data_IF_352972845464
#
_entry.id   IF_352972845464
#
_cell.length_a   1.000
_cell.length_b   1.000
_cell.length_c   1.000
_cell.angle_alpha   90.00
_cell.angle_beta   90.00
_cell.angle_gamma   90.00
#
_symmetry.space_group_name_H-M   'P 1'
#
loop_
_entity.id
_entity.type
_entity.pdbx_description
1 polymer ?
#
# COMPACT_ATOMS: atom_id res chain seq x y z
N UNK A 1 -19.48 -20.99 19.79
CA UNK A 1 -17.84 -21.05 19.80
C UNK A 1 -17.74 -21.45 18.06
N UNK A 2 -17.55 -21.05 16.97
CA UNK A 2 -17.36 -21.57 15.17
C UNK A 2 -15.84 -21.23 15.22
N UNK A 3 -15.12 -22.11 15.45
CA UNK A 3 -13.74 -22.08 15.55
C UNK A 3 -13.37 -21.87 13.89
N UNK A 4 -12.76 -20.61 13.73
CA UNK A 4 -12.20 -20.88 12.02
C UNK A 4 -11.17 -21.59 12.05
N UNK A 5 -11.37 -23.04 11.13
CA UNK A 5 -10.70 -23.58 10.82
C UNK A 5 -9.50 -23.23 9.93
N UNK A 6 -8.45 -23.06 10.40
CA UNK A 6 -7.57 -22.63 9.68
C UNK A 6 -6.92 -23.36 8.21
N UNK A 7 -6.78 -23.03 7.00
CA UNK A 7 -7.16 -23.82 5.93
C UNK A 7 -5.98 -24.68 5.56
N UNK A 8 -6.00 -25.47 5.21
CA UNK A 8 -4.85 -26.69 4.87
C UNK A 8 -3.72 -26.21 4.12
N UNK A 9 -2.40 -26.76 4.67
CA UNK A 9 -1.18 -25.93 4.14
C UNK A 9 -1.13 -26.19 2.52
N UNK A 10 -1.47 -25.35 1.68
CA UNK A 10 -1.52 -25.60 0.16
C UNK A 10 -2.45 -25.25 -0.33
N UNK A 11 -3.90 -25.03 0.22
CA UNK A 11 -4.89 -24.53 -0.24
C UNK A 11 -5.30 -22.88 -0.26
N UNK A 12 -4.50 -22.46 -0.01
CA UNK A 12 -4.58 -20.28 0.52
C UNK A 12 -4.67 -20.30 -1.26
N UNK A 13 -6.07 -19.90 -1.57
CA UNK A 13 -6.51 -19.16 -2.92
C UNK A 13 -5.67 -18.45 -3.07
N UNK A 14 -4.77 -18.42 -4.09
CA UNK A 14 -3.46 -17.68 -4.88
C UNK A 14 -3.99 -16.25 -4.58
N UNK A 15 -3.97 -15.47 -3.82
CA UNK A 15 -4.79 -13.86 -3.75
C UNK A 15 -4.54 -13.19 -4.79
N UNK A 16 -5.82 -13.18 -5.26
CA UNK A 16 -6.26 -12.48 -7.27
C UNK A 16 -5.94 -11.29 -7.12
N UNK A 17 -5.48 -10.57 -6.06
CA UNK A 17 -5.55 -8.89 -6.13
C UNK A 17 -3.86 -8.49 -6.11
N UNK A 18 -3.15 -9.65 -6.56
CA UNK A 18 -1.36 -9.13 -6.85
C UNK A 18 -0.93 -9.05 -8.30
N UNK A 19 -0.61 -8.02 -8.18
CA UNK A 19 0.04 -7.20 -9.41
C UNK A 19 1.36 -8.56 -10.00
N UNK A 20 1.41 -9.13 -11.53
CA UNK A 20 2.34 -10.02 -11.66
C UNK A 20 3.26 -8.35 -12.41
N UNK A 21 2.99 -7.56 -12.57
CA UNK A 21 4.55 -6.56 -12.54
C UNK A 21 3.95 -5.26 -11.99
N UNK A 22 5.23 -5.02 -10.73
CA UNK A 22 4.79 -3.91 -10.06
C UNK A 22 5.55 -2.33 -10.81
N UNK A 23 5.12 -2.26 -12.07
CA UNK A 23 5.58 -0.95 -13.22
C UNK A 23 4.28 -0.73 -13.32
N UNK A 24 3.24 -2.05 -14.11
CA UNK A 24 2.41 -1.61 -14.68
C UNK A 24 1.44 -0.75 -13.46
N UNK A 25 0.28 0.62 -13.33
CA UNK A 25 -0.92 0.82 -13.18
C UNK A 25 -1.79 0.15 -13.42
N UNK A 26 -2.39 -0.55 -12.02
CA UNK A 26 -3.97 -0.63 -11.83
C UNK A 26 -4.79 0.08 -12.54
N UNK A 27 -5.95 -0.24 -13.32
CA UNK A 27 -7.31 0.68 -13.11
C UNK A 27 -7.52 1.28 -12.21
N UNK A 28 -7.15 2.84 -12.92
CA UNK A 28 -7.60 4.19 -11.79
C UNK A 28 -6.55 4.63 -10.95
N UNK A 29 -4.97 3.70 -11.07
CA UNK A 29 -3.84 4.31 -10.24
C UNK A 29 -3.36 4.61 -11.36
N UNK A 30 -2.47 5.89 -10.18
CA UNK A 30 -1.50 7.32 -10.80
C UNK A 30 -0.01 6.42 -9.74
N UNK A 31 0.55 5.57 -11.13
CA UNK A 31 2.20 5.59 -9.91
C UNK A 31 3.18 7.08 -9.70
N UNK A 32 3.38 7.11 -8.65
CA UNK A 32 4.32 8.56 -8.80
C UNK A 32 2.85 9.67 -7.83
N UNK A 33 2.18 9.66 -7.97
CA UNK A 33 0.68 10.20 -7.59
C UNK A 33 1.02 10.64 -5.85
N UNK A 34 1.62 10.12 -5.14
CA UNK A 34 2.11 10.65 -4.29
C UNK A 34 1.48 10.30 -2.73
N UNK A 35 -0.54 9.82 -3.10
CA UNK A 35 -1.42 10.15 -1.87
C UNK A 35 -1.72 8.01 -2.11
N UNK A 36 -1.93 7.73 -1.07
CA UNK A 36 -1.89 6.32 -0.74
C UNK A 36 -3.16 6.41 0.60
N UNK A 37 -3.95 5.05 0.51
CA UNK A 37 -5.26 5.10 1.46
C UNK A 37 -4.72 3.58 2.13
N UNK A 38 -4.61 3.36 3.38
CA UNK A 38 -4.06 2.29 4.32
C UNK A 38 -5.15 2.01 5.56
N UNK A 39 -5.04 0.68 5.60
CA UNK A 39 -6.19 0.40 6.84
C UNK A 39 -5.21 0.00 7.94
N UNK A 40 -5.87 0.44 8.94
CA UNK A 40 -4.71 0.73 10.36
C UNK A 40 -5.31 -1.09 10.56
N UNK A 41 -4.73 -1.54 11.96
CA UNK A 41 -5.00 -2.92 12.72
C UNK A 41 -5.37 -1.92 13.92
N UNK A 42 -6.66 -3.17 14.01
CA UNK A 42 -7.78 -2.56 15.04
C UNK A 42 -7.22 -2.62 16.30
N UNK A 43 -6.38 -3.81 17.22
CA UNK A 43 -5.90 -3.57 18.34
C UNK A 43 -4.73 -3.42 18.57
N UNK A 44 -3.88 -2.84 17.40
CA UNK A 44 -2.16 -2.65 17.13
C UNK A 44 -2.08 -0.93 16.71
N UNK A 45 -3.53 -0.06 16.51
CA UNK A 45 -3.35 1.09 15.92
C UNK A 45 -2.19 0.86 14.63
N UNK A 46 -1.27 0.10 14.06
CA UNK A 46 -0.34 0.07 13.44
C UNK A 46 -1.21 0.31 11.84
N UNK A 47 0.26 0.96 11.02
CA UNK A 47 -1.15 0.74 9.53
C UNK A 47 -0.56 -0.61 9.37
N UNK A 48 -1.68 -1.40 8.27
CA UNK A 48 -1.19 -2.49 7.89
C UNK A 48 -0.73 -2.15 6.22
N UNK A 49 0.80 -2.58 6.46
CA UNK A 49 1.54 -2.12 4.90
C UNK A 49 0.89 -3.23 3.92
N UNK A 50 0.30 -2.42 2.70
CA UNK A 50 0.55 -3.29 1.75
C UNK A 50 2.04 -3.59 0.89
N UNK A 51 2.04 -5.12 0.24
CA UNK A 51 3.56 -4.93 -0.53
C UNK A 51 3.58 -3.94 -1.91
N UNK A 52 2.55 -3.89 -2.32
CA UNK A 52 2.21 -2.56 -3.42
C UNK A 52 0.90 -1.99 -3.27
N UNK A 53 0.87 -0.57 -2.48
CA UNK A 53 0.16 0.54 -2.54
C UNK A 53 -0.64 0.74 -4.00
N UNK A 54 -1.60 1.38 -3.20
CA UNK A 54 -2.61 1.56 -4.73
C UNK A 54 -1.99 3.45 -4.69
N UNK A 55 -1.74 3.57 -5.74
CA UNK A 55 -1.29 5.11 -5.69
C UNK A 55 -2.32 6.23 -6.27
N UNK A 56 -2.63 7.21 -5.74
CA UNK A 56 -4.01 8.05 -6.47
C UNK A 56 -3.55 9.93 -6.45
N UNK A 57 -3.54 10.35 -7.57
CA UNK A 57 -3.23 11.19 -8.01
C UNK A 57 -3.33 12.55 -7.28
N UNK A 58 -4.12 12.56 -6.81
CA UNK A 58 -4.60 13.42 -5.70
C UNK A 58 -4.99 12.94 -4.22
N UNK A 59 -4.77 13.94 -2.96
CA UNK A 59 -5.99 13.91 -1.76
C UNK A 59 -7.28 13.97 -2.20
N UNK A 60 -7.96 14.59 -2.82
CA UNK A 60 -9.09 14.31 -3.30
C UNK A 60 -9.64 13.01 -3.90
N UNK A 61 -9.31 12.60 -4.68
CA UNK A 61 -9.11 11.15 -4.61
C UNK A 61 -8.78 9.89 -3.85
N UNK A 62 -7.69 9.91 -3.15
CA UNK A 62 -7.50 9.19 -2.18
C UNK A 62 -8.67 9.25 -0.66
N UNK A 63 -9.25 10.30 -0.69
CA UNK A 63 -10.53 10.55 0.14
C UNK A 63 -11.80 10.47 -0.05
N UNK A 64 -11.77 10.31 -1.29
CA UNK A 64 -13.11 9.34 -2.16
C UNK A 64 -12.87 7.68 -1.77
N UNK A 65 -11.69 7.05 -2.36
CA UNK A 65 -11.73 5.93 -2.08
C UNK A 65 -11.63 5.68 -0.02
N UNK A 66 -11.44 6.27 0.35
CA UNK A 66 -10.97 6.09 1.95
C UNK A 66 -12.54 5.66 2.40
N UNK A 67 -13.63 7.05 2.42
CA UNK A 67 -15.05 7.02 2.18
C UNK A 67 -15.42 5.60 1.16
N UNK A 68 -15.17 5.09 0.79
CA UNK A 68 -15.91 4.54 -0.41
C UNK A 68 -15.68 2.97 0.64
N UNK A 69 -14.73 3.02 1.20
CA UNK A 69 -13.81 1.85 1.72
C UNK A 69 -14.07 1.43 3.24
N UNK A 70 -14.41 2.79 3.92
CA UNK A 70 -15.33 2.90 5.30
C UNK A 70 -16.80 2.45 4.68
N UNK A 71 -17.28 3.16 4.28
CA UNK A 71 -18.91 2.39 3.96
C UNK A 71 -18.81 0.76 3.58
N UNK A 72 -18.03 0.47 2.79
CA UNK A 72 -17.93 -1.47 2.43
C UNK A 72 -17.33 -2.41 3.63
N UNK A 73 -16.10 -1.62 4.70
CA UNK A 73 -15.73 -2.36 5.82
C UNK A 73 -16.25 -1.17 6.71
N UNK A 74 -17.08 -1.27 7.45
CA UNK A 74 -17.02 0.01 8.51
C UNK A 74 -16.62 -0.41 9.79
N UNK A 75 -16.27 -1.63 10.36
CA UNK A 75 -15.32 -2.36 10.91
C UNK A 75 -14.09 -1.48 11.33
N UNK A 76 -13.81 -1.22 10.20
CA UNK A 76 -12.08 -0.97 9.31
C UNK A 76 -12.18 0.42 9.62
N UNK A 77 -10.56 1.12 10.18
CA UNK A 77 -10.06 2.43 9.57
C UNK A 77 -9.34 2.35 8.47
N UNK A 78 -9.80 3.56 7.91
CA UNK A 78 -8.79 3.42 6.94
C UNK A 78 -8.04 5.38 7.04
N UNK A 79 -6.61 5.18 6.96
CA UNK A 79 -6.18 6.74 6.95
C UNK A 79 -5.66 6.88 5.40
N UNK A 80 -5.64 8.13 4.85
CA UNK A 80 -5.30 8.52 3.90
C UNK A 80 -3.66 9.48 4.34
N UNK A 81 -2.70 9.00 3.47
CA UNK A 81 -1.29 9.19 3.80
C UNK A 81 -0.72 9.90 2.67
N UNK A 82 0.04 10.97 2.87
CA UNK A 82 0.43 11.79 1.70
C UNK A 82 2.16 11.95 1.56
N UNK A 83 2.60 12.23 0.81
CA UNK A 83 4.28 11.97 0.29
C UNK A 83 4.52 13.75 0.93
N UNK A 84 5.11 13.94 2.07
CA UNK A 84 5.43 15.85 2.51
C UNK A 84 6.97 16.06 1.52
N UNK A 85 7.89 15.01 1.44
CA UNK A 85 9.12 15.49 1.47
C UNK A 85 9.51 13.83 0.72
N UNK A 86 10.59 13.68 -0.17
CA UNK A 86 11.57 13.13 -0.54
C UNK A 86 12.62 13.37 -0.69
N UNK A 87 13.83 12.33 -0.09
CA UNK A 87 14.96 12.19 0.08
C UNK A 87 15.70 11.62 -1.01
N UNK A 88 16.67 11.79 -1.92
CA UNK A 88 17.47 10.64 -2.44
C UNK A 88 19.31 10.94 -1.92
N UNK A 89 19.73 10.12 -1.71
CA UNK A 89 21.22 10.59 -1.72
C UNK A 89 21.99 9.78 -2.93
N UNK A 90 22.74 10.62 -3.73
CA UNK A 90 24.01 10.07 -4.47
C UNK A 90 25.05 9.26 -3.77
N UNK A 91 25.02 7.79 -4.02
CA UNK A 91 26.39 7.30 -3.74
C UNK A 91 27.63 8.40 -4.37
N UNK A 92 28.57 8.73 -3.74
CA UNK A 92 29.85 9.44 -4.25
C UNK A 92 30.81 8.62 -4.45
N UNK A 93 30.79 7.98 -5.82
CA UNK A 93 31.65 7.18 -6.29
C UNK A 93 33.37 7.74 -5.83
N UNK A 94 34.27 6.98 -4.89
CA UNK A 94 35.38 7.94 -4.71
C UNK A 94 36.09 7.18 -5.89
N UNK A 95 36.40 7.59 -7.08
CA UNK A 95 37.26 7.49 -7.73
C UNK A 95 39.08 7.78 -7.13
N UNK A 96 39.60 6.35 -7.03
CA UNK A 96 40.51 6.53 -6.30
C UNK A 96 41.64 6.95 -7.66
N UNK A 97 42.03 8.19 -7.49
CA UNK A 97 43.25 8.16 -8.47
C UNK A 97 44.87 8.31 -7.54
N UNK A 98 45.13 6.99 -8.10
CA UNK A 98 46.71 6.52 -7.84
C UNK A 98 47.66 6.81 -9.01
N UNK A 99 48.28 7.80 -8.72
CA UNK A 99 49.18 8.57 -9.47
C UNK A 99 50.59 7.66 -8.98
#
# INVERSE_FOLDING_TARGET
MTGNLCPEKGKRPRRTGWLKNPKMARKGETIGGGWFVFRRGDDTGRIRPAWWPFEYGSQCEALAEAKRRSVLHPSYRFDVVGVAYSVVSAAVAQMAEAA
#
